data_IF_058052609786
#
_entry.id   IF_058052609786
#
_cell.length_a   1.000
_cell.length_b   1.000
_cell.length_c   1.000
_cell.angle_alpha   90.00
_cell.angle_beta   90.00
_cell.angle_gamma   90.00
#
_symmetry.space_group_name_H-M   'P 1'
#
loop_
_entity.id
_entity.type
_entity.pdbx_description
1 polymer ?
#
# COMPACT_ATOMS: atom_id res chain seq x y z
N UNK A 1 -12.39 -14.24 11.51
CA UNK A 1 -11.31 -14.27 10.51
C UNK A 1 -10.80 -12.83 9.98
N UNK A 2 -11.88 -12.43 8.91
CA UNK A 2 -11.69 -11.06 7.92
C UNK A 2 -11.14 -10.09 8.80
N UNK A 3 -10.94 -9.65 10.19
CA UNK A 3 -10.75 -8.54 10.63
C UNK A 3 -9.18 -8.72 10.83
N UNK A 4 -9.12 -9.84 11.11
CA UNK A 4 -7.28 -10.20 11.63
C UNK A 4 -6.45 -10.39 9.89
N UNK A 5 -7.51 -11.03 9.22
CA UNK A 5 -6.52 -11.26 7.94
C UNK A 5 -6.80 -9.53 7.36
N UNK A 6 -7.33 -8.56 7.32
CA UNK A 6 -7.08 -7.44 7.42
C UNK A 6 -5.74 -6.84 8.14
N UNK A 7 -5.94 -7.07 9.35
CA UNK A 7 -5.29 -6.72 10.33
C UNK A 7 -3.77 -6.91 9.78
N UNK A 8 -3.68 -8.39 9.63
CA UNK A 8 -2.33 -9.00 9.03
C UNK A 8 -1.87 -8.60 7.43
N UNK A 9 -3.05 -8.38 7.13
CA UNK A 9 -2.33 -7.22 5.43
C UNK A 9 -1.85 -5.60 5.47
N UNK A 10 -2.25 -5.39 6.66
CA UNK A 10 -1.87 -3.75 7.28
C UNK A 10 -0.14 -4.31 7.63
N UNK A 11 -0.05 -5.27 8.27
CA UNK A 11 1.73 -5.27 8.85
C UNK A 11 2.69 -5.50 7.78
N UNK A 12 1.79 -7.39 6.58
CA UNK A 12 2.19 -6.93 5.39
C UNK A 12 2.67 -6.04 4.47
N UNK A 13 2.19 -5.36 4.59
CA UNK A 13 1.87 -4.08 3.36
C UNK A 13 2.59 -2.99 4.24
N UNK A 14 2.92 -2.92 4.94
CA UNK A 14 3.81 -2.11 5.72
C UNK A 14 5.66 -2.39 5.57
N UNK A 15 5.19 -3.77 5.96
CA UNK A 15 6.71 -4.72 5.93
C UNK A 15 7.58 -4.43 4.37
N UNK A 16 6.31 -4.96 3.76
CA UNK A 16 6.75 -4.84 1.72
C UNK A 16 7.59 -3.49 1.53
N UNK A 17 6.69 -2.64 1.65
CA UNK A 17 7.21 -0.99 1.56
C UNK A 17 8.31 -0.18 2.07
N UNK A 18 8.45 -0.64 3.73
CA UNK A 18 9.69 -0.86 4.46
C UNK A 18 11.08 -1.43 3.73
N UNK A 19 10.66 -2.54 3.38
CA UNK A 19 11.83 -3.25 2.46
C UNK A 19 12.48 -2.44 1.83
N UNK A 20 11.45 -2.17 0.86
CA UNK A 20 11.76 -1.04 -0.84
C UNK A 20 12.77 0.36 -0.50
N UNK A 21 11.91 0.76 0.69
CA UNK A 21 12.73 1.78 1.13
C UNK A 21 14.15 1.87 2.08
N UNK A 22 14.10 0.64 2.57
CA UNK A 22 15.32 0.69 3.31
C UNK A 22 16.26 0.41 1.93
N UNK A 23 16.29 -0.43 1.14
CA UNK A 23 16.89 -1.08 -0.14
C UNK A 23 17.02 0.38 -0.83
N UNK A 24 16.17 1.56 -0.65
CA UNK A 24 16.43 2.77 -1.76
C UNK A 24 17.78 3.47 -0.81
N UNK A 25 17.38 3.23 0.60
CA UNK A 25 18.40 4.16 1.63
C UNK A 25 19.59 3.45 1.86
N UNK A 26 19.82 2.48 1.26
CA UNK A 26 21.19 1.71 0.85
C UNK A 26 21.72 2.04 -0.29
N UNK A 27 21.03 2.69 -1.14
CA UNK A 27 21.89 3.19 -2.74
C UNK A 27 22.16 4.52 -2.46
N UNK A 28 23.88 4.65 -3.42
CA UNK A 28 24.35 5.44 -3.24
C UNK A 28 23.52 6.64 -3.78
N UNK A 29 23.28 8.72 -3.09
CA UNK A 29 22.41 9.20 -4.42
C UNK A 29 22.60 9.56 -5.80
N UNK A 30 23.87 9.07 -6.21
CA UNK A 30 24.73 9.32 -7.99
C UNK A 30 24.77 7.79 -8.33
N UNK A 31 24.55 6.61 -7.32
CA UNK A 31 24.21 5.25 -8.00
C UNK A 31 23.97 5.39 -9.52
N UNK A 32 24.44 4.48 -10.39
CA UNK A 32 24.31 4.07 -11.59
C UNK A 32 22.62 3.69 -12.27
N UNK A 33 21.51 4.18 -12.97
CA UNK A 33 20.57 3.76 -13.22
C UNK A 33 20.60 2.05 -13.01
N UNK A 34 21.57 1.09 -13.89
CA UNK A 34 21.48 -0.03 -13.41
C UNK A 34 21.65 -0.58 -12.37
N UNK A 35 22.42 -0.35 -11.28
CA UNK A 35 22.61 0.01 -9.92
C UNK A 35 21.00 -0.20 -9.53
N UNK A 36 20.32 0.96 -9.74
CA UNK A 36 18.95 1.08 -8.83
C UNK A 36 17.98 -0.06 -9.68
N UNK A 37 17.97 -0.26 -10.69
CA UNK A 37 17.22 -1.55 -11.22
C UNK A 37 17.28 -2.54 -10.55
N UNK A 38 18.68 -3.00 -10.46
CA UNK A 38 19.27 -4.25 -9.63
C UNK A 38 18.34 -4.22 -8.26
N UNK A 39 18.79 -2.63 -7.38
CA UNK A 39 18.22 -2.97 -6.02
C UNK A 39 16.75 -3.18 -6.31
N UNK A 40 15.97 -2.35 -6.82
CA UNK A 40 14.68 -2.84 -7.34
C UNK A 40 14.04 -4.01 -7.54
N UNK A 41 14.83 -4.74 -8.10
CA UNK A 41 14.59 -6.17 -8.91
C UNK A 41 15.34 -7.03 -7.65
N UNK A 42 15.84 -6.71 -6.91
CA UNK A 42 16.78 -7.44 -5.71
C UNK A 42 15.86 -7.46 -4.56
N UNK A 43 15.06 -6.48 -4.23
CA UNK A 43 13.71 -6.59 -3.38
C UNK A 43 12.08 -7.50 -3.86
N UNK A 44 12.27 -7.28 -4.89
CA UNK A 44 10.95 -8.36 -5.61
C UNK A 44 11.34 -9.59 -5.68
N UNK A 45 12.56 -10.03 -5.76
CA UNK A 45 13.06 -11.57 -5.69
C UNK A 45 13.06 -11.73 -4.19
N UNK A 46 13.58 -11.43 -3.08
CA UNK A 46 13.63 -11.18 -1.99
C UNK A 46 12.54 -11.65 -1.49
N UNK A 47 11.37 -10.66 -1.44
CA UNK A 47 10.21 -10.93 -1.14
C UNK A 47 9.18 -12.38 -2.08
N UNK A 48 9.83 -12.74 -3.15
CA UNK A 48 8.80 -13.58 -3.92
C UNK A 48 9.65 -14.51 -2.96
N UNK A 49 10.84 -15.24 -2.83
CA UNK A 49 11.52 -15.91 -1.97
C UNK A 49 10.95 -16.19 -0.37
N UNK A 50 11.03 -15.68 0.34
CA UNK A 50 10.79 -15.17 1.78
C UNK A 50 8.70 -15.53 1.83
N UNK A 51 7.98 -15.22 0.95
CA UNK A 51 6.81 -15.56 0.71
C UNK A 51 6.52 -16.50 -0.26
N UNK A 52 7.43 -17.18 -0.59
CA UNK A 52 7.32 -18.54 -1.64
C UNK A 52 6.12 -18.28 -2.67
N UNK A 53 6.00 -17.08 -3.31
CA UNK A 53 5.40 -16.62 -4.58
C UNK A 53 6.25 -16.16 -5.74
N UNK A 54 5.60 -16.19 -6.79
CA UNK A 54 6.08 -15.74 -8.12
C UNK A 54 6.62 -14.49 -7.78
N UNK A 55 7.82 -14.10 -8.90
CA UNK A 55 8.62 -12.50 -8.93
C UNK A 55 7.04 -11.60 -9.13
N UNK A 56 6.61 -11.96 -10.35
CA UNK A 56 5.31 -11.33 -11.01
C UNK A 56 4.25 -11.12 -9.88
N UNK A 57 3.72 -11.86 -8.56
CA UNK A 57 3.16 -11.83 -7.98
C UNK A 57 3.35 -10.65 -6.95
N UNK A 58 4.74 -10.65 -6.42
CA UNK A 58 5.87 -10.05 -5.40
C UNK A 58 6.31 -8.33 -6.13
N UNK A 59 5.90 -8.39 -7.29
CA UNK A 59 6.23 -6.78 -8.05
C UNK A 59 4.76 -6.33 -8.01
N UNK A 60 3.88 -6.96 -7.82
CA UNK A 60 2.32 -6.46 -8.09
C UNK A 60 1.99 -6.12 -6.27
N UNK A 61 2.57 -6.87 -5.45
CA UNK A 61 2.42 -6.82 -3.88
C UNK A 61 3.31 -5.22 -3.74
N UNK A 62 4.24 -5.53 -4.27
CA UNK A 62 5.75 -4.22 -3.58
C UNK A 62 4.55 -2.80 -4.19
N UNK A 63 4.43 -2.83 -5.73
CA UNK A 63 3.57 -2.04 -6.02
C UNK A 63 2.22 -1.25 -4.79
N UNK A 64 2.03 -2.42 -5.09
CA UNK A 64 -0.07 -2.06 -4.32
C UNK A 64 0.26 -1.55 -2.89
N UNK A 65 1.61 -2.69 -2.05
CA UNK A 65 1.74 -1.89 -0.31
C UNK A 65 2.78 -0.27 -0.42
N UNK A 66 2.82 -0.36 -1.37
CA UNK A 66 3.48 1.21 -1.60
C UNK A 66 2.31 1.95 -1.92
N UNK A 67 1.32 2.29 -2.80
CA UNK A 67 0.27 2.45 -2.88
C UNK A 67 -0.34 3.05 -1.53
N UNK A 68 -0.61 1.57 -1.14
CA UNK A 68 -1.67 1.69 0.13
C UNK A 68 -1.11 2.42 1.24
N UNK A 69 0.15 2.30 1.21
CA UNK A 69 1.41 2.61 2.60
C UNK A 69 1.09 4.76 2.11
N UNK A 70 1.14 5.01 1.13
CA UNK A 70 0.87 6.27 0.69
C UNK A 70 -0.18 7.19 1.74
N UNK A 71 -0.99 6.43 1.82
CA UNK A 71 -3.03 6.89 1.95
C UNK A 71 -3.21 6.54 3.63
N UNK A 72 -2.54 7.38 4.68
CA UNK A 72 -2.75 6.95 6.01
C UNK A 72 -4.15 6.67 6.55
N UNK A 73 -5.33 6.87 6.30
CA UNK A 73 -6.25 6.54 6.98
C UNK A 73 -6.97 5.47 6.03
N UNK A 74 -6.07 5.07 4.82
CA UNK A 74 -6.53 3.23 4.32
C UNK A 74 -5.68 2.55 5.08
N UNK A 75 -4.58 2.76 5.50
CA UNK A 75 -3.48 2.04 6.62
C UNK A 75 -4.42 1.63 7.49
N UNK A 76 -5.25 3.18 8.29
CA UNK A 76 -5.52 2.88 9.27
C UNK A 76 -7.25 2.28 9.56
N UNK A 77 -7.37 2.00 8.97
CA UNK A 77 -8.61 1.25 8.55
C UNK A 77 -8.33 -0.50 8.22
N UNK A 78 -7.57 -0.65 7.67
CA UNK A 78 -7.18 -1.79 7.27
C UNK A 78 -6.21 -2.27 8.72
N UNK A 79 -5.92 -1.82 9.33
CA UNK A 79 -4.98 -2.20 11.00
C UNK A 79 -6.24 -1.69 11.88
N UNK A 80 -7.17 -1.44 11.86
CA UNK A 80 -8.09 -1.81 12.70
C UNK A 80 -8.87 -2.98 12.46
N UNK A 81 -8.65 -3.10 11.36
CA UNK A 81 -9.32 -4.53 10.26
C UNK A 81 -11.19 -3.85 10.14
N UNK A 82 -10.87 -2.47 10.24
CA UNK A 82 -12.69 -1.98 9.32
C UNK A 82 -12.85 -2.10 7.98
N UNK A 83 -11.31 -2.38 6.92
CA UNK A 83 -10.90 -2.13 5.45
C UNK A 83 -10.56 -3.84 5.42
N UNK A 84 -10.97 -4.31 4.24
CA UNK A 84 -10.40 -5.97 3.32
C UNK A 84 -9.24 -5.24 2.63
N UNK A 85 -8.17 -5.90 2.90
CA UNK A 85 -6.88 -5.57 1.62
C UNK A 85 -7.37 -5.23 0.19
N UNK A 86 -8.95 -6.21 -0.08
CA UNK A 86 -8.94 -5.83 -1.41
C UNK A 86 -9.59 -4.48 -2.33
N UNK A 87 -10.50 -3.89 -0.64
CA UNK A 87 -10.90 -2.58 -0.74
C UNK A 87 -9.74 -1.61 -0.39
N UNK A 88 -8.75 -1.98 0.19
CA UNK A 88 -7.66 -0.83 0.45
C UNK A 88 -6.84 -0.82 -0.82
N UNK A 89 -6.82 -1.87 -1.93
CA UNK A 89 -6.49 -1.60 -3.21
C UNK A 89 -7.18 -0.89 -4.28
N UNK A 90 -8.66 -1.15 -4.09
CA UNK A 90 -9.28 -0.21 -5.05
C UNK A 90 -9.58 0.95 -4.65
N UNK A 91 -9.55 1.70 -3.36
CA UNK A 91 -9.17 2.86 -3.13
C UNK A 91 -7.38 3.32 -3.39
N UNK A 92 -6.86 2.89 -3.34
CA UNK A 92 -5.14 2.82 -3.74
C UNK A 92 -5.31 3.04 -5.22
N UNK A 93 -5.69 2.33 -5.97
CA UNK A 93 -6.11 2.64 -7.73
C UNK A 93 -7.03 3.62 -7.91
N UNK A 94 -7.94 3.52 -6.98
CA UNK A 94 -9.23 4.97 -7.57
C UNK A 94 -8.33 6.03 -7.29
N UNK A 95 -7.02 6.68 -6.63
CA UNK A 95 -6.70 7.51 -6.10
C UNK A 95 -4.83 7.70 -6.94
N UNK A 96 -4.65 7.12 -7.68
CA UNK A 96 -3.58 6.97 -8.77
C UNK A 96 -3.83 8.24 -9.77
N UNK A 97 -2.58 9.15 -9.54
CA UNK A 97 -2.36 10.65 -10.63
C UNK A 97 -2.71 11.31 -9.59
N UNK A 98 -3.43 11.47 -8.91
CA UNK A 98 -3.46 12.29 -7.79
C UNK A 98 -2.46 13.15 -6.57
N UNK A 99 -1.87 13.72 -6.21
CA UNK A 99 -0.90 14.21 -5.62
C UNK A 99 -1.02 13.76 -4.03
N UNK A 100 -0.29 13.36 -3.47
CA UNK A 100 -0.19 12.63 -2.26
C UNK A 100 -1.04 13.03 -1.16
N UNK A 101 -1.02 14.54 -1.21
CA UNK A 101 -2.30 15.33 0.00
C UNK A 101 -3.50 15.30 -0.57
N UNK A 102 -3.35 14.91 -1.98
CA UNK A 102 -4.70 15.35 -2.62
C UNK A 102 -5.63 14.21 -2.57
N UNK A 103 -4.91 12.74 -2.41
CA UNK A 103 -5.17 11.41 -2.29
C UNK A 103 -5.68 11.48 -0.50
N UNK A 104 -4.61 11.48 -0.13
CA UNK A 104 -4.98 11.71 1.07
C UNK A 104 -5.98 12.33 2.17
N UNK A 105 -6.12 13.53 1.40
CA UNK A 105 -7.40 14.57 1.70
C UNK A 105 -8.69 13.87 1.12
N UNK A 106 -8.91 13.22 -0.11
CA UNK A 106 -9.66 12.60 -0.60
C UNK A 106 -10.26 11.41 0.23
N UNK A 107 -9.51 10.74 0.76
CA UNK A 107 -9.93 9.69 1.25
C UNK A 107 -10.35 10.06 2.58
N UNK A 108 -9.56 10.54 3.40
CA UNK A 108 -9.78 11.20 4.78
C UNK A 108 -11.49 11.71 4.58
N UNK A 109 -11.95 12.38 3.61
CA UNK A 109 -13.38 12.99 3.54
C UNK A 109 -14.32 11.94 3.03
N UNK A 110 -13.75 11.03 2.32
CA UNK A 110 -14.80 9.32 2.39
C UNK A 110 -14.94 8.52 3.21
N UNK A 111 -13.65 8.63 4.69
CA UNK A 111 -13.59 7.90 5.26
C UNK A 111 -14.49 8.53 6.77
N UNK A 112 -14.97 10.44 6.46
CA UNK A 112 -15.32 10.30 7.43
C UNK A 112 -16.68 10.32 7.49
N UNK A 113 -17.60 9.56 8.55
CA UNK A 113 -18.98 9.39 8.77
C UNK A 113 -19.42 10.95 8.85
N UNK A 114 -19.08 11.62 9.81
CA UNK A 114 -19.69 13.03 10.12
C UNK A 114 -19.53 14.24 9.16
N UNK A 115 -18.50 14.08 7.62
CA UNK A 115 -18.15 14.70 6.75
C UNK A 115 -19.58 15.62 6.74
N UNK A 116 -19.19 16.58 6.57
CA UNK A 116 -20.16 17.88 5.69
C UNK A 116 -20.27 17.57 4.17
N UNK A 117 -21.74 17.23 3.98
CA UNK A 117 -22.16 16.28 2.70
C UNK A 117 -21.24 15.09 2.46
N UNK A 118 -21.67 13.95 2.87
CA UNK A 118 -21.00 12.27 2.90
C UNK A 118 -20.85 12.08 1.77
N UNK A 119 -19.63 11.70 1.57
CA UNK A 119 -19.59 10.36 -0.21
C UNK A 119 -20.50 9.80 0.01
N UNK A 120 -20.96 9.72 -1.45
CA UNK A 120 -21.98 8.71 -1.79
C UNK A 120 -21.82 7.10 -2.15
N UNK A 121 -20.16 7.21 -1.67
CA UNK A 121 -19.66 5.70 -1.71
C UNK A 121 -19.33 4.39 -0.71
N UNK A 122 -19.26 2.91 -1.27
CA UNK A 122 -19.49 2.45 0.11
C UNK A 122 -18.30 2.80 1.59
N UNK A 123 -19.08 2.73 2.38
CA UNK A 123 -17.99 3.02 3.27
C UNK A 123 -16.99 2.11 3.46
N UNK A 124 -15.95 2.18 4.46
CA UNK A 124 -14.98 1.22 4.69
C UNK A 124 -15.67 0.04 5.16
N UNK A 125 -14.88 -1.30 4.61
CA UNK A 125 -15.60 -2.50 4.67
C UNK A 125 -16.67 -2.93 4.24
N UNK A 126 -17.63 -1.92 3.39
CA UNK A 126 -18.69 -2.37 3.01
C UNK A 126 -18.57 -3.30 1.38
N UNK A 127 -17.53 -3.56 1.22
CA UNK A 127 -16.58 -4.38 -0.26
C UNK A 127 -16.00 -5.69 0.01
#
# INVERSE_FOLDING_TARGET
>A
MARLDAQLAAVKARDVADAVEIQHALLPPDAPVEERTFAEMSVVEEIAGILTISSGASGALVEQSRRVCSLPPVVEALSTGDMSWQHARIVADETEGLTPAGAAGLVAHFFDPDAPNPARGAAPGDL
#
